data_IF_184272014558
#
_entry.id   IF_184272014558
#
_cell.length_a   1.000
_cell.length_b   1.000
_cell.length_c   1.000
_cell.angle_alpha   90.00
_cell.angle_beta   90.00
_cell.angle_gamma   90.00
#
_symmetry.space_group_name_H-M   'P 1'
#
loop_
_entity.id
_entity.type
_entity.pdbx_description
1 polymer ?
#
# COMPACT_ATOMS: atom_id res chain seq x y z
N UNK A 1 11.41 -10.02 3.04
CA UNK A 1 11.43 -8.69 3.77
C UNK A 1 11.60 -7.50 2.33
N UNK A 2 12.47 -7.76 1.56
CA UNK A 2 13.03 -6.79 0.98
C UNK A 2 11.30 -5.83 -0.13
N UNK A 3 10.16 -6.63 -0.29
CA UNK A 3 9.26 -6.46 -0.83
C UNK A 3 8.43 -5.37 0.51
N UNK A 4 8.07 -5.98 1.47
CA UNK A 4 7.65 -4.61 2.31
C UNK A 4 8.57 -3.61 2.64
N UNK A 5 9.55 -4.04 2.11
CA UNK A 5 11.07 -2.02 2.88
C UNK A 5 10.32 -1.54 1.88
N UNK A 6 10.31 -2.11 0.83
CA UNK A 6 10.13 -1.13 -0.34
C UNK A 6 8.73 -0.79 -0.55
N UNK A 7 7.21 -1.11 -0.30
CA UNK A 7 6.49 -0.68 -0.18
C UNK A 7 6.26 0.12 1.11
N UNK A 8 7.14 0.02 2.22
CA UNK A 8 6.88 1.10 3.47
C UNK A 8 7.53 2.46 2.27
N UNK A 9 8.51 2.25 1.97
CA UNK A 9 9.44 3.44 1.07
C UNK A 9 8.78 3.89 0.22
N UNK A 10 7.46 3.10 -0.51
CA UNK A 10 6.80 3.95 -1.67
C UNK A 10 5.28 4.87 -0.84
N UNK A 11 5.16 4.19 0.59
CA UNK A 11 4.39 5.19 1.43
C UNK A 11 4.91 6.03 1.78
N UNK A 12 6.05 6.19 2.53
CA UNK A 12 7.46 7.23 3.11
C UNK A 12 7.12 8.27 1.87
N UNK A 13 7.35 8.13 0.61
CA UNK A 13 7.92 8.93 -1.00
C UNK A 13 6.66 9.81 -1.12
N UNK A 14 5.30 8.96 -0.92
CA UNK A 14 4.18 9.59 -1.72
C UNK A 14 3.78 10.68 -0.23
N UNK A 15 4.09 10.04 1.26
CA UNK A 15 3.31 10.91 2.31
C UNK A 15 4.75 12.17 2.21
N UNK A 16 5.69 12.36 1.91
CA UNK A 16 7.14 13.40 1.06
C UNK A 16 6.67 13.99 0.09
N UNK A 17 5.45 14.05 -0.57
CA UNK A 17 4.83 14.60 -1.72
C UNK A 17 5.73 14.08 -2.90
N UNK A 18 6.73 13.29 -2.88
CA UNK A 18 7.36 12.73 -4.14
C UNK A 18 7.07 12.42 -4.77
N UNK A 19 6.30 12.98 -6.24
CA UNK A 19 5.67 12.72 -7.89
C UNK A 19 4.69 11.71 -7.42
N UNK A 20 4.12 10.95 -8.66
CA UNK A 20 3.50 10.10 -8.83
C UNK A 20 3.49 8.41 -8.17
N UNK A 21 2.41 8.44 -7.49
CA UNK A 21 2.41 7.15 -6.83
C UNK A 21 3.16 5.89 -7.53
N UNK A 22 2.86 5.85 -9.23
CA UNK A 22 2.88 4.39 -10.00
C UNK A 22 4.41 4.84 -9.98
N UNK A 23 5.13 6.13 -10.12
CA UNK A 23 6.45 6.46 -11.01
C UNK A 23 7.27 5.73 -9.73
N UNK A 24 6.96 6.18 -8.12
CA UNK A 24 7.78 5.80 -7.33
C UNK A 24 8.07 4.68 -7.33
N UNK A 25 6.78 3.92 -7.27
CA UNK A 25 6.32 1.98 -7.38
C UNK A 25 7.27 1.43 -8.54
N UNK A 26 7.22 1.72 -9.57
CA UNK A 26 7.60 1.65 -10.71
C UNK A 26 9.69 1.43 -10.46
N UNK A 27 10.16 2.86 -10.00
CA UNK A 27 11.56 3.14 -9.73
C UNK A 27 12.03 2.44 -8.63
N UNK A 28 11.47 1.81 -7.60
CA UNK A 28 11.09 1.07 -6.41
C UNK A 28 11.85 -0.35 -6.83
N UNK A 29 10.39 -0.66 -7.74
CA UNK A 29 10.91 -2.27 -8.20
C UNK A 29 11.98 -2.59 -9.30
N UNK A 30 12.22 -1.41 -10.35
CA UNK A 30 13.83 -1.42 -10.79
C UNK A 30 14.85 -1.49 -10.18
N UNK A 31 15.03 -0.99 -8.80
CA UNK A 31 16.18 -1.08 -8.31
C UNK A 31 15.58 -2.60 -7.15
N UNK A 32 15.01 -3.22 -7.41
CA UNK A 32 14.94 -4.25 -6.03
C UNK A 32 16.30 -5.25 -7.24
N UNK A 33 16.62 -4.97 -8.65
CA UNK A 33 17.55 -5.91 -8.89
C UNK A 33 18.88 -5.44 -9.25
N UNK A 34 19.46 -4.20 -9.10
CA UNK A 34 20.84 -3.49 -9.40
C UNK A 34 21.72 -3.87 -8.51
N UNK A 35 20.75 -4.28 -7.62
CA UNK A 35 21.88 -4.70 -5.78
C UNK A 35 22.43 -6.73 -6.22
N UNK A 36 21.40 -7.13 -6.90
CA UNK A 36 21.72 -8.60 -7.41
C UNK A 36 22.52 -8.41 -8.68
N UNK A 37 23.76 -8.49 -8.97
CA UNK A 37 24.81 -8.38 -10.20
C UNK A 37 24.36 -9.84 -11.15
N UNK A 38 23.06 -9.68 -11.40
CA UNK A 38 22.78 -10.78 -12.83
C UNK A 38 21.68 -9.71 -13.56
N UNK A 39 22.15 -9.14 -14.35
CA UNK A 39 21.33 -7.94 -15.70
C UNK A 39 21.18 -9.09 -16.89
N UNK A 40 20.44 -10.13 -16.72
CA UNK A 40 19.96 -10.80 -18.02
C UNK A 40 19.29 -9.96 -18.46
N UNK A 41 19.62 -9.34 -19.67
CA UNK A 41 19.45 -8.44 -20.47
C UNK A 41 17.49 -9.48 -21.51
N UNK A 42 16.87 -9.60 -21.20
CA UNK A 42 16.12 -10.18 -21.97
C UNK A 42 14.65 -9.76 -21.79
N UNK A 43 13.81 -9.94 -22.47
CA UNK A 43 12.57 -9.60 -22.53
C UNK A 43 11.66 -10.14 -21.25
N UNK A 44 11.99 -11.71 -20.95
CA UNK A 44 11.19 -12.09 -19.49
C UNK A 44 12.08 -11.32 -18.55
N UNK A 45 12.89 -10.85 -18.34
CA UNK A 45 13.21 -10.17 -17.42
C UNK A 45 12.19 -8.74 -17.14
N UNK A 46 12.08 -8.21 -18.00
CA UNK A 46 11.43 -6.93 -18.14
C UNK A 46 9.83 -7.29 -17.63
N UNK A 47 9.22 -8.23 -18.11
CA UNK A 47 7.86 -9.12 -18.09
C UNK A 47 7.59 -9.09 -16.40
N UNK A 48 9.07 -9.95 -15.88
CA UNK A 48 8.61 -9.93 -14.63
C UNK A 48 9.09 -8.63 -13.60
N UNK A 49 9.96 -8.00 -13.92
CA UNK A 49 9.79 -6.63 -13.42
C UNK A 49 8.78 -5.36 -13.78
N UNK A 50 7.41 -5.71 -14.33
CA UNK A 50 6.10 -5.36 -14.79
C UNK A 50 5.24 -6.04 -13.94
N UNK A 51 5.20 -7.80 -13.27
CA UNK A 51 4.24 -8.07 -12.55
C UNK A 51 4.87 -7.61 -10.62
N UNK A 52 5.85 -7.82 -10.85
CA UNK A 52 6.56 -7.36 -9.54
C UNK A 52 6.16 -5.68 -9.06
N UNK A 53 6.43 -5.38 -10.30
CA UNK A 53 5.89 -3.46 -9.84
C UNK A 53 4.44 -3.37 -9.52
N UNK A 54 3.53 -3.67 -10.81
CA UNK A 54 2.22 -4.08 -10.36
C UNK A 54 1.75 -4.63 -9.15
N UNK A 55 1.84 -6.17 -8.68
CA UNK A 55 1.65 -6.52 -7.29
C UNK A 55 2.44 -4.95 -6.08
N UNK A 56 3.49 -4.80 -6.45
CA UNK A 56 4.26 -3.44 -5.02
C UNK A 56 2.97 -2.42 -5.68
N UNK A 57 2.43 -2.31 -6.55
CA UNK A 57 1.33 -1.18 -6.92
C UNK A 57 -0.22 -1.33 -6.39
N UNK A 58 -0.58 -2.37 -6.21
CA UNK A 58 -1.37 -3.30 -5.93
C UNK A 58 -1.51 -3.18 -4.44
N UNK A 59 -0.77 -3.46 -3.34
CA UNK A 59 -0.51 -3.83 -2.41
C UNK A 59 -0.38 -2.16 -1.12
N UNK A 60 0.17 -1.52 -2.73
CA UNK A 60 0.37 0.13 -1.94
C UNK A 60 -0.70 0.99 -2.35
N UNK A 61 -1.58 0.72 -3.03
CA UNK A 61 -2.49 1.50 -3.12
C UNK A 61 -3.72 1.25 -2.43
N UNK A 62 -4.02 0.08 -2.51
CA UNK A 62 -5.14 -0.15 -1.59
C UNK A 62 -4.37 -0.38 0.20
N UNK A 63 -3.22 0.17 0.53
CA UNK A 63 -2.85 0.32 2.04
C UNK A 63 -3.49 1.54 2.21
N UNK A 64 -3.13 2.55 0.79
CA UNK A 64 -3.26 3.81 0.97
C UNK A 64 -4.90 4.19 1.03
N UNK A 65 -5.99 3.33 0.61
CA UNK A 65 -7.07 3.01 0.41
C UNK A 65 -7.69 3.20 2.26
N UNK A 66 -6.81 2.22 2.57
CA UNK A 66 -7.33 1.88 3.90
C UNK A 66 -7.19 2.37 5.22
N UNK A 67 -6.30 3.70 4.67
CA UNK A 67 -4.77 4.57 5.44
C UNK A 67 -5.58 4.86 6.84
N UNK A 68 -6.90 5.49 6.84
CA UNK A 68 -7.58 5.94 7.50
C UNK A 68 -8.18 5.24 8.71
N UNK A 69 -9.06 3.89 8.09
CA UNK A 69 -8.99 2.83 8.81
C UNK A 69 -7.80 2.38 9.68
N UNK A 70 -6.68 1.85 9.31
CA UNK A 70 -5.86 1.37 9.86
C UNK A 70 -5.44 2.21 10.86
N UNK A 71 -4.82 3.61 10.73
CA UNK A 71 -4.45 4.29 12.02
C UNK A 71 -5.58 4.96 13.00
N UNK A 72 -6.77 4.86 12.86
CA UNK A 72 -7.70 4.49 13.95
C UNK A 72 -7.66 3.50 14.70
N UNK A 73 -7.48 2.34 14.23
CA UNK A 73 -7.43 1.13 15.03
C UNK A 73 -5.92 0.90 15.56
N UNK A 74 -4.70 1.11 15.02
CA UNK A 74 -3.56 1.72 15.42
C UNK A 74 -3.14 2.85 16.77
N UNK A 75 -4.12 3.78 16.38
CA UNK A 75 -4.47 4.57 18.02
C UNK A 75 -4.90 3.82 19.21
N UNK A 76 -5.81 2.67 18.71
CA UNK A 76 -6.46 2.12 19.89
C UNK A 76 -5.51 0.87 20.02
N UNK A 77 -4.70 0.42 19.43
CA UNK A 77 -3.59 -1.15 19.02
C UNK A 77 -2.32 -0.30 19.48
N UNK A 78 -1.90 0.50 20.59
CA UNK A 78 -0.54 0.53 20.29
C UNK A 78 0.82 -0.58 20.34
N UNK A 79 1.02 -1.02 18.99
CA UNK A 79 1.67 -2.56 18.62
C UNK A 79 2.94 -1.52 18.24
N UNK A 80 2.87 -0.32 18.39
CA UNK A 80 4.46 0.59 18.28
C UNK A 80 5.14 0.32 19.49
N UNK A 81 4.29 1.06 20.71
CA UNK A 81 5.22 1.25 21.58
C UNK A 81 5.51 -0.18 22.22
N UNK A 82 4.72 -1.12 22.27
CA UNK A 82 4.47 -2.61 22.71
C UNK A 82 5.78 -3.45 21.77
N UNK A 83 6.13 -2.97 21.11
CA UNK A 83 7.24 -3.79 20.03
C UNK A 83 8.33 -3.21 19.04
N UNK A 84 8.46 -1.87 20.55
CA UNK A 84 9.67 -0.94 19.73
C UNK A 84 10.83 -1.29 19.40
N UNK A 85 11.26 -2.56 19.97
CA UNK A 85 12.22 -3.57 19.66
C UNK A 85 12.71 -3.85 18.49
N UNK A 86 11.74 -4.17 17.69
CA UNK A 86 11.09 -4.95 16.14
C UNK A 86 11.04 -4.01 15.64
N UNK A 87 10.29 -2.73 15.29
CA UNK A 87 9.78 -1.61 14.58
C UNK A 87 11.03 -0.88 14.66
N UNK A 88 11.78 -0.31 15.52
CA UNK A 88 13.19 0.17 16.19
C UNK A 88 12.37 2.12 16.37
N UNK A 89 12.70 1.74 17.73
CA UNK A 89 12.74 2.85 18.39
C UNK A 89 14.61 2.80 18.68
N UNK A 90 15.55 2.99 18.30
CA UNK A 90 16.84 3.17 18.47
C UNK A 90 16.43 4.40 19.71
N UNK A 91 16.27 4.23 20.87
CA UNK A 91 16.89 5.20 21.74
C UNK A 91 18.18 5.30 21.83
N UNK A 92 18.50 6.81 21.69
CA UNK A 92 19.60 7.46 22.15
C UNK A 92 20.64 6.60 22.76
N UNK A 93 21.42 6.09 21.88
CA UNK A 93 23.11 6.04 22.07
C UNK A 93 23.87 6.85 21.00
N UNK A 94 24.46 7.88 21.53
CA UNK A 94 25.18 8.68 20.67
C UNK A 94 26.50 7.97 19.72
N UNK A 95 26.74 8.90 18.48
CA UNK A 95 27.77 9.35 18.18
C UNK A 95 27.81 10.68 17.70
N UNK A 96 28.15 11.73 18.33
CA UNK A 96 28.82 12.83 17.67
C UNK A 96 30.15 12.53 17.01
N UNK A 97 29.48 12.21 15.79
CA UNK A 97 30.58 12.35 14.23
C UNK A 97 29.19 13.10 13.27
N UNK A 98 29.41 14.27 12.94
CA UNK A 98 29.49 14.97 12.38
C UNK A 98 29.90 14.84 11.32
N UNK A 99 29.32 15.03 10.23
CA UNK A 99 30.38 15.23 8.75
C UNK A 99 30.55 13.83 7.71
N UNK A 100 29.49 12.96 7.41
CA UNK A 100 29.92 12.44 6.45
C UNK A 100 28.88 11.46 5.80
N UNK A 101 27.83 11.35 6.91
CA UNK A 101 26.82 10.21 7.07
C UNK A 101 25.30 10.90 6.80
N UNK A 102 25.02 11.87 5.44
CA UNK A 102 24.20 12.14 5.00
C UNK A 102 23.20 11.31 4.55
N UNK A 103 23.85 9.95 3.49
CA UNK A 103 23.83 9.04 2.30
C UNK A 103 23.00 7.95 2.73
N UNK A 104 22.89 7.46 4.18
CA UNK A 104 22.54 6.01 4.90
C UNK A 104 21.89 5.95 5.61
N UNK A 105 20.67 7.41 5.83
CA UNK A 105 19.16 7.11 6.62
C UNK A 105 18.58 6.93 5.27
N UNK A 106 18.98 6.28 4.40
CA UNK A 106 17.60 5.46 3.14
C UNK A 106 17.70 4.56 3.22
N UNK A 107 18.40 3.48 4.30
CA UNK A 107 18.29 2.07 3.84
C UNK A 107 17.21 1.68 4.75
N UNK A 108 16.65 2.33 5.82
CA UNK A 108 15.26 1.42 6.55
C UNK A 108 14.21 2.65 6.17
N UNK A 109 13.13 1.79 6.19
CA UNK A 109 11.78 2.80 5.90
C UNK A 109 11.32 2.96 7.83
N UNK A 110 10.54 3.78 7.15
CA UNK A 110 9.91 4.38 8.37
C UNK A 110 8.61 3.00 9.68
N UNK A 111 9.25 2.98 10.05
CA UNK A 111 8.57 1.63 11.12
C UNK A 111 7.33 2.15 11.03
N UNK A 112 5.99 3.20 11.00
CA UNK A 112 5.51 3.67 11.18
C UNK A 112 4.61 2.89 9.68
N UNK A 113 4.86 3.24 8.34
CA UNK A 113 4.35 2.98 7.36
C UNK A 113 4.76 1.78 7.05
N UNK A 114 5.86 0.84 7.82
CA UNK A 114 6.03 -0.89 7.57
C UNK A 114 4.63 -1.68 8.26
N UNK A 115 4.47 -0.90 9.65
CA UNK A 115 3.38 -1.68 10.45
C UNK A 115 2.22 -1.34 9.00
N UNK A 116 1.77 -0.04 8.81
CA UNK A 116 0.63 -0.28 8.06
C UNK A 116 0.44 -0.91 6.95
N UNK A 117 1.57 -1.43 6.36
CA UNK A 117 1.28 -2.05 5.44
C UNK A 117 1.02 -3.98 6.00
N UNK A 118 2.04 -4.19 7.18
CA UNK A 118 1.69 -5.57 7.24
C UNK A 118 0.77 -5.81 7.82
N UNK A 119 -0.27 -4.61 8.85
CA UNK A 119 -1.80 -5.09 9.41
C UNK A 119 -2.21 -4.57 8.31
N UNK A 120 -2.34 -4.05 6.82
CA UNK A 120 -3.00 -4.18 6.25
C UNK A 120 -3.32 -5.96 5.36
N UNK A 121 -2.35 -5.88 5.38
CA UNK A 121 -1.63 -7.48 4.71
C UNK A 121 -2.23 -8.68 5.65
N UNK A 122 -2.46 -8.53 6.96
CA UNK A 122 -2.76 -9.01 7.50
C UNK A 122 -4.75 -9.26 7.95
N UNK A 123 -4.95 -8.12 7.90
CA UNK A 123 -6.56 -8.00 8.43
C UNK A 123 -7.53 -7.80 7.03
N UNK A 124 -6.84 -7.63 5.83
CA UNK A 124 -7.61 -7.24 4.70
C UNK A 124 -6.97 -8.57 3.43
N UNK A 125 -6.05 -8.81 3.17
CA UNK A 125 -5.33 -9.99 2.11
C UNK A 125 -5.63 -10.89 2.74
N UNK A 126 -6.31 -11.84 1.74
CA UNK A 126 -6.90 -13.41 1.73
C UNK A 126 -5.82 -14.32 1.84
N UNK A 127 -4.67 -13.87 1.50
CA UNK A 127 -3.31 -14.81 1.50
C UNK A 127 -2.68 -14.04 3.34
N UNK A 128 -3.19 -13.33 3.79
CA UNK A 128 -2.41 -12.76 4.76
C UNK A 128 -0.60 -12.63 4.51
N UNK A 129 0.35 -12.38 5.62
CA UNK A 129 1.09 -11.72 5.18
C UNK A 129 2.17 -12.59 4.91
N UNK A 130 2.69 -12.32 3.55
CA UNK A 130 3.59 -13.11 2.73
C UNK A 130 4.84 -13.75 3.71
N UNK A 131 5.34 -13.10 4.62
CA UNK A 131 7.04 -13.63 5.22
C UNK A 131 6.77 -14.76 6.03
N UNK A 132 7.87 -15.61 6.17
CA UNK A 132 7.86 -17.04 6.67
C UNK A 132 7.34 -16.69 8.28
N UNK A 133 6.75 -17.62 8.86
CA UNK A 133 6.35 -17.59 9.98
C UNK A 133 6.97 -17.53 11.27
N UNK A 134 8.75 -17.58 11.08
CA UNK A 134 9.66 -17.96 11.89
C UNK A 134 10.09 -16.34 11.87
N UNK A 135 9.71 -15.57 11.46
CA UNK A 135 10.15 -13.87 11.25
C UNK A 135 9.36 -13.04 12.39
N UNK A 136 10.26 -12.94 12.95
CA UNK A 136 10.27 -11.82 14.16
C UNK A 136 9.28 -10.89 13.81
N UNK A 137 9.33 -9.80 12.56
CA UNK A 137 8.58 -8.69 12.89
C UNK A 137 6.52 -9.47 12.38
N UNK A 138 6.02 -10.65 11.86
CA UNK A 138 5.40 -11.53 11.69
C UNK A 138 4.73 -11.66 12.63
N UNK A 139 5.94 -12.25 14.07
CA UNK A 139 5.32 -13.09 14.91
C UNK A 139 4.80 -11.56 15.66
N UNK A 140 5.02 -10.83 15.79
CA UNK A 140 4.99 -9.29 16.49
C UNK A 140 3.26 -9.43 16.32
N UNK A 141 3.17 -8.85 14.74
CA UNK A 141 1.71 -8.54 14.21
C UNK A 141 0.75 -9.52 14.91
N UNK A 142 1.33 -11.27 14.79
CA UNK A 142 0.24 -12.50 15.09
C UNK A 142 -0.05 -12.18 16.88
N UNK A 143 0.79 -11.73 17.45
CA UNK A 143 0.33 -11.85 18.64
C UNK A 143 -0.58 -10.83 19.01
N UNK A 144 -0.39 -9.78 17.88
CA UNK A 144 -1.90 -8.82 18.30
C UNK A 144 -3.02 -8.90 17.32
N UNK A 145 -3.14 -9.95 16.70
CA UNK A 145 -3.95 -10.03 15.52
C UNK A 145 -5.55 -10.36 16.21
N UNK A 146 -6.08 -10.61 17.60
CA UNK A 146 -7.03 -10.67 18.04
C UNK A 146 -7.24 -9.52 18.55
N UNK A 147 -6.47 -8.64 19.41
CA UNK A 147 -6.62 -7.57 19.49
C UNK A 147 -7.18 -6.22 18.39
N UNK A 148 -5.97 -6.57 17.22
CA UNK A 148 -6.71 -5.87 15.68
C UNK A 148 -7.63 -5.82 14.85
N UNK A 149 -8.26 -7.29 15.50
CA UNK A 149 -9.59 -7.91 14.86
C UNK A 149 -10.76 -7.34 15.27
N UNK A 150 -10.33 -7.37 16.99
CA UNK A 150 -11.51 -6.75 17.59
C UNK A 150 -11.35 -5.43 17.42
N UNK A 151 -10.62 -4.80 17.77
CA UNK A 151 -10.84 -3.09 17.28
C UNK A 151 -11.76 -3.26 15.58
N UNK A 152 -11.29 -3.60 14.73
CA UNK A 152 -11.86 -3.66 13.57
C UNK A 152 -13.93 -3.69 13.59
N UNK A 153 -13.89 -4.57 14.30
CA UNK A 153 -15.11 -5.43 14.86
C UNK A 153 -16.35 -4.36 15.49
N UNK A 154 -15.11 -3.27 16.66
CA UNK A 154 -15.65 -2.62 16.96
C UNK A 154 -16.13 -1.13 16.12
N UNK A 155 -15.21 -0.97 15.65
CA UNK A 155 -15.16 0.43 14.61
C UNK A 155 -16.27 0.46 13.55
N UNK A 156 -16.49 -1.29 13.19
CA UNK A 156 -17.58 -1.59 12.15
C UNK A 156 -19.04 -1.09 13.31
N UNK A 157 -18.85 -1.70 14.29
CA UNK A 157 -20.01 -1.40 14.93
C UNK A 157 -20.46 -0.15 15.47
N UNK A 158 -19.26 0.71 15.75
CA UNK A 158 -19.57 1.63 16.16
C UNK A 158 -20.41 2.48 14.96
N UNK A 159 -19.59 2.52 13.40
CA UNK A 159 -19.72 3.13 12.60
C UNK A 159 -21.41 3.06 11.85
N UNK A 160 -21.80 1.56 12.33
CA UNK A 160 -23.09 0.83 11.83
C UNK A 160 -22.94 0.28 10.63
N UNK A 161 -21.51 -0.26 10.38
CA UNK A 161 -21.64 -0.99 8.70
C UNK A 161 -21.35 -2.17 8.97
N UNK A 162 -22.06 -2.92 7.87
CA UNK A 162 -21.57 -4.60 7.59
C UNK A 162 -20.73 -5.14 7.07
N UNK A 163 -20.13 -3.69 6.06
CA UNK A 163 -19.12 -4.12 5.53
C UNK A 163 -17.37 -3.44 5.64
N UNK A 164 -16.35 -3.96 5.26
CA UNK A 164 -15.44 -3.01 5.71
C UNK A 164 -14.93 -1.57 4.45
N UNK A 165 -15.83 -2.51 3.31
CA UNK A 165 -15.68 -1.35 2.44
C UNK A 165 -16.17 -0.13 2.63
N UNK A 166 -17.53 -0.24 2.89
CA UNK A 166 -18.88 0.67 3.46
C UNK A 166 -18.01 1.70 4.82
N UNK A 167 -17.09 0.63 5.69
CA UNK A 167 -16.41 1.22 6.22
C UNK A 167 -15.58 3.00 5.65
N UNK A 168 -15.13 2.52 4.74
CA UNK A 168 -14.38 3.66 4.16
C UNK A 168 -14.85 4.92 3.74
N UNK A 169 -16.00 4.65 3.12
CA UNK A 169 -17.38 5.65 2.45
C UNK A 169 -17.78 6.47 3.54
N UNK A 170 -18.01 5.30 4.90
CA UNK A 170 -18.61 6.19 6.38
C UNK A 170 -17.37 7.92 6.60
N UNK A 171 -16.25 6.54 6.77
CA UNK A 171 -15.09 7.82 6.79
C UNK A 171 -14.92 8.83 6.53
N UNK A 172 -14.47 8.05 5.04
CA UNK A 172 -14.76 9.45 3.68
C UNK A 172 -15.62 10.57 4.16
N UNK A 173 -16.77 10.19 4.27
CA UNK A 173 -18.07 11.36 4.52
C UNK A 173 -18.09 11.41 5.96
N UNK A 174 -17.29 11.22 6.74
CA UNK A 174 -17.01 11.99 8.28
C UNK A 174 -15.95 13.35 7.98
N UNK A 175 -15.44 12.91 7.36
CA UNK A 175 -14.31 13.67 7.26
C UNK A 175 -14.18 15.14 5.72
N UNK A 176 -15.50 15.08 5.30
CA UNK A 176 -15.84 15.81 3.94
C UNK A 176 -17.46 16.73 4.48
N UNK A 177 -17.46 17.95 5.30
CA UNK A 177 -18.15 18.68 5.26
C UNK A 177 -18.65 19.27 3.84
N UNK A 178 -18.04 18.71 2.76
CA UNK A 178 -18.11 19.64 1.84
C UNK A 178 -19.01 18.76 0.71
N UNK A 179 -20.19 19.12 -0.08
CA UNK A 179 -21.35 18.66 -0.56
C UNK A 179 -20.96 18.50 -2.00
N UNK A 180 -19.66 18.90 -2.51
CA UNK A 180 -19.54 18.62 -3.90
C UNK A 180 -18.72 17.59 -5.01
N UNK A 181 -18.18 16.68 -3.81
CA UNK A 181 -17.15 15.55 -4.27
C UNK A 181 -18.72 14.06 -4.70
N UNK A 182 -19.14 13.87 -5.99
CA UNK A 182 -20.01 12.66 -5.90
C UNK A 182 -19.34 11.59 -6.09
N UNK A 183 -19.56 10.61 -5.35
CA UNK A 183 -19.47 9.25 -4.85
C UNK A 183 -18.15 8.62 -6.17
N UNK A 184 -17.03 8.86 -6.58
CA UNK A 184 -15.97 8.52 -7.59
C UNK A 184 -16.06 7.21 -6.57
N UNK A 185 -16.20 5.66 -7.72
CA UNK A 185 -16.25 4.34 -8.05
C UNK A 185 -15.24 4.30 -7.04
N UNK A 186 -14.73 3.69 -5.84
CA UNK A 186 -13.26 3.63 -5.38
C UNK A 186 -12.47 3.12 -6.74
N UNK A 187 -11.29 3.62 -7.03
CA UNK A 187 -10.25 3.50 -7.82
C UNK A 187 -9.65 1.94 -8.68
N UNK A 188 -10.36 1.05 -7.97
CA UNK A 188 -10.50 0.07 -8.14
C UNK A 188 -11.22 -0.73 -8.89
N UNK A 189 -12.31 -0.23 -8.87
CA UNK A 189 -13.70 -0.70 -9.45
C UNK A 189 -14.64 0.64 -10.21
N UNK A 190 -13.48 1.65 -10.43
CA UNK A 190 -13.75 2.59 -11.34
C UNK A 190 -14.16 2.21 -12.85
N UNK A 191 -15.07 2.36 -13.30
CA UNK A 191 -15.34 2.03 -14.95
C UNK A 191 -13.84 2.69 -15.79
N UNK A 192 -13.49 1.73 -16.47
CA UNK A 192 -12.17 2.35 -17.28
C UNK A 192 -12.79 3.36 -18.59
N UNK A 193 -13.23 4.50 -18.57
CA UNK A 193 -13.37 5.11 -19.38
C UNK A 193 -12.63 5.41 -21.11
N UNK A 194 -13.25 5.04 -22.02
CA UNK A 194 -12.48 5.14 -23.29
C UNK A 194 -12.67 5.92 -24.05
N UNK A 195 -12.46 7.22 -24.91
CA UNK A 195 -13.17 8.23 -25.44
C UNK A 195 -12.55 7.38 -27.07
N UNK A 196 -13.94 7.57 -28.14
CA UNK A 196 -13.67 6.87 -29.70
C UNK A 196 -13.39 7.89 -30.52
N UNK A 197 -12.44 7.52 -31.11
CA UNK A 197 -11.70 8.56 -32.16
C UNK A 197 -12.53 8.60 -33.50
N UNK A 198 -13.19 9.93 -33.11
CA UNK A 198 -14.71 10.18 -34.27
C UNK A 198 -14.10 10.12 -35.56
N UNK A 199 -12.87 10.52 -35.75
CA UNK A 199 -12.81 10.75 -37.16
C UNK A 199 -12.04 9.25 -38.06
N UNK A 200 -11.76 8.11 -36.88
CA UNK A 200 -11.63 6.98 -37.37
C UNK A 200 -12.70 6.16 -37.60
N UNK A 201 -13.21 6.10 -36.31
CA UNK A 201 -14.63 4.97 -35.81
C UNK A 201 -15.83 5.87 -35.70
N UNK A 202 -17.04 5.05 -36.04
CA UNK A 202 -18.31 5.50 -35.59
C UNK A 202 -18.49 5.29 -34.03
N UNK A 203 -19.16 5.71 -33.12
CA UNK A 203 -19.80 5.33 -31.83
C UNK A 203 -19.91 3.79 -31.99
N UNK A 204 -20.86 3.57 -33.19
CA UNK A 204 -21.68 2.33 -33.15
C UNK A 204 -20.35 1.40 -33.92
N UNK A 205 -19.55 1.38 -34.54
CA UNK A 205 -18.86 0.53 -34.76
C UNK A 205 -17.73 0.55 -33.61
N UNK A 206 -17.63 1.31 -33.25
CA UNK A 206 -16.56 0.54 -32.10
C UNK A 206 -17.29 -0.11 -31.04
N UNK A 207 -18.20 0.13 -30.22
CA UNK A 207 -19.23 -1.05 -29.79
C UNK A 207 -19.17 -2.17 -30.62
N UNK A 208 -19.64 -2.27 -31.51
CA UNK A 208 -19.94 -3.51 -32.72
C UNK A 208 -18.33 -4.13 -32.25
N UNK A 209 -17.02 -3.63 -32.81
CA UNK A 209 -15.58 -4.07 -32.59
C UNK A 209 -15.54 -4.52 -31.26
N UNK A 210 -16.43 -3.73 -29.94
CA UNK A 210 -15.78 -4.02 -28.54
C UNK A 210 -16.33 -5.58 -27.97
N UNK A 211 -17.44 -5.92 -28.81
CA UNK A 211 -18.28 -7.24 -28.79
C UNK A 211 -17.69 -8.35 -29.36
N UNK A 212 -17.79 -8.08 -31.10
CA UNK A 212 -16.94 -9.05 -31.12
C UNK A 212 -15.34 -9.55 -30.65
N UNK A 213 -14.58 -8.62 -29.96
CA UNK A 213 -13.24 -8.76 -29.35
C UNK A 213 -13.55 -9.65 -27.89
N UNK A 214 -15.25 -9.40 -27.33
CA UNK A 214 -15.05 -10.02 -26.34
C UNK A 214 -14.90 -9.54 -25.06
N UNK A 215 -15.63 -7.82 -25.02
CA UNK A 215 -15.04 -7.12 -23.85
C UNK A 215 -16.39 -7.30 -23.55
#
# INVERSE_FOLDING_TARGET
>A
MEFYNQAARAIDQVDSKHGSLKSIVFNLATKMKTSSKQAQNGSAAKARQVSDGKRLLRVVAETLRYRQVIESILQAVDVLNSESKIFGKSSSSQSKTAISKQANRSQHPQAQSLILILVHDHLFSSRGISLSKIHKIRLAIERHSSALKAELSRLMVRQGVSQVSDLIDSLKRAGSDSPDEESSPTIVNAPRWMRVNTIKWSLEDAKGWLVDAGW
#
